data_IF_712230753067
#
_entry.id   IF_712230753067
#
_cell.length_a   1.000
_cell.length_b   1.000
_cell.length_c   1.000
_cell.angle_alpha   90.00
_cell.angle_beta   90.00
_cell.angle_gamma   90.00
#
_symmetry.space_group_name_H-M   'P 1'
#
loop_
_entity.id
_entity.type
_entity.pdbx_description
1 polymer ?
#
# COMPACT_ATOMS: atom_id res chain seq x y z
N UNK A 1 -21.55 -12.83 -9.25
CA UNK A 1 -20.06 -12.34 -9.88
C UNK A 1 -20.55 -10.78 -9.98
N UNK A 2 -19.60 -9.68 -9.05
CA UNK A 2 -19.50 -8.52 -8.91
C UNK A 2 -19.17 -7.59 -10.62
N UNK A 3 -19.66 -6.88 -11.35
CA UNK A 3 -19.48 -6.58 -12.72
C UNK A 3 -18.16 -6.50 -12.96
N UNK A 4 -16.87 -5.25 -11.97
CA UNK A 4 -15.47 -4.90 -12.06
C UNK A 4 -15.05 -5.68 -11.22
N UNK A 5 -15.35 -6.41 -10.46
CA UNK A 5 -14.33 -7.21 -9.18
C UNK A 5 -14.40 -8.93 -9.83
N UNK A 6 -13.86 -9.03 -10.50
CA UNK A 6 -14.19 -10.32 -11.52
C UNK A 6 -12.75 -10.79 -11.74
N UNK A 7 -12.41 -11.74 -11.93
CA UNK A 7 -11.48 -12.97 -12.63
C UNK A 7 -10.55 -12.06 -13.73
N UNK A 8 -11.46 -11.76 -14.91
CA UNK A 8 -11.59 -10.83 -15.88
C UNK A 8 -9.97 -9.69 -15.50
N UNK A 9 -11.05 -8.94 -14.57
CA UNK A 9 -10.30 -7.82 -14.05
C UNK A 9 -8.96 -7.88 -13.40
N UNK A 10 -8.83 -9.33 -12.48
CA UNK A 10 -7.64 -9.76 -12.02
C UNK A 10 -6.46 -9.67 -12.68
N UNK A 11 -6.62 -10.38 -13.95
CA UNK A 11 -5.43 -10.96 -15.02
C UNK A 11 -5.49 -10.38 -15.54
N UNK A 12 -6.37 -9.00 -15.98
CA UNK A 12 -6.07 -7.46 -16.38
C UNK A 12 -4.86 -6.82 -15.62
N UNK A 13 -5.42 -6.68 -14.55
CA UNK A 13 -3.77 -6.66 -13.49
C UNK A 13 -2.72 -6.82 -13.49
N UNK A 14 -2.79 -8.46 -13.36
CA UNK A 14 -1.88 -8.41 -13.44
C UNK A 14 -0.91 -8.12 -14.72
N UNK A 15 -1.19 -8.05 -16.14
CA UNK A 15 -1.02 -7.57 -17.18
C UNK A 15 -0.31 -6.26 -17.06
N UNK A 16 -1.43 -5.00 -16.92
CA UNK A 16 -1.00 -4.09 -16.33
C UNK A 16 0.75 -3.20 -15.29
N UNK A 17 0.31 -4.46 -14.30
CA UNK A 17 1.61 -4.40 -13.71
C UNK A 17 2.70 -5.26 -14.35
N UNK A 18 2.78 -5.78 -14.68
CA UNK A 18 3.61 -6.29 -15.28
C UNK A 18 4.23 -7.53 -14.49
N UNK A 19 3.61 -7.89 -13.26
CA UNK A 19 3.98 -9.03 -11.88
C UNK A 19 4.96 -10.13 -12.25
N UNK A 20 5.60 -10.97 -12.47
CA UNK A 20 6.43 -11.95 -12.46
C UNK A 20 5.17 -12.88 -11.92
N UNK A 21 5.19 -14.38 -12.59
CA UNK A 21 4.30 -14.85 -12.31
C UNK A 21 3.76 -15.56 -10.73
N UNK A 22 4.67 -15.98 -10.44
CA UNK A 22 4.87 -16.30 -8.76
C UNK A 22 3.58 -14.98 -7.90
N UNK A 23 3.99 -13.85 -8.32
CA UNK A 23 2.90 -12.76 -7.93
C UNK A 23 1.64 -13.04 -8.15
N UNK A 24 1.59 -13.32 -9.89
CA UNK A 24 0.51 -13.12 -10.38
C UNK A 24 -0.59 -14.72 -9.90
N UNK A 25 0.51 -15.38 -9.82
CA UNK A 25 -0.84 -16.73 -9.03
C UNK A 25 -1.01 -16.72 -7.87
N UNK A 26 -0.32 -15.63 -6.83
CA UNK A 26 -0.49 -15.28 -5.75
C UNK A 26 -2.13 -14.14 -5.45
N UNK A 27 -2.12 -13.75 -6.86
CA UNK A 27 -3.09 -12.97 -6.77
C UNK A 27 -4.21 -13.46 -7.19
N UNK A 28 -4.27 -14.73 -7.70
CA UNK A 28 -5.27 -15.35 -8.59
C UNK A 28 -6.19 -16.26 -7.36
N UNK A 29 -4.98 -16.71 -6.37
CA UNK A 29 -5.09 -17.53 -4.92
C UNK A 29 -6.06 -16.82 -3.93
N UNK A 30 -5.81 -15.33 -4.10
CA UNK A 30 -6.29 -14.16 -3.39
C UNK A 30 -7.87 -14.01 -3.48
N UNK A 31 -8.04 -13.82 -4.98
CA UNK A 31 -9.06 -13.59 -5.60
C UNK A 31 -10.09 -14.65 -5.39
N UNK A 32 -9.40 -15.96 -5.31
CA UNK A 32 -9.88 -17.29 -5.47
C UNK A 32 -10.33 -17.30 -3.70
N UNK A 33 -9.73 -16.88 -2.28
CA UNK A 33 -9.97 -16.69 -1.51
C UNK A 33 -11.36 -15.54 -0.70
N UNK A 34 -11.08 -14.38 -1.77
CA UNK A 34 -12.09 -13.63 -1.50
C UNK A 34 -13.28 -13.41 -2.18
N UNK A 35 -13.65 -14.49 -3.00
CA UNK A 35 -14.90 -15.12 -3.46
C UNK A 35 -15.36 -16.59 -2.42
N UNK A 36 -14.35 -17.04 -1.89
CA UNK A 36 -15.08 -18.07 -1.34
C UNK A 36 -15.28 -17.55 0.62
N UNK A 37 -15.08 -16.48 0.96
CA UNK A 37 -15.04 -15.56 1.99
C UNK A 37 -16.81 -14.43 1.90
N UNK A 38 -17.35 -15.20 3.20
CA UNK A 38 -18.05 -14.13 3.11
C UNK A 38 -18.06 -12.38 3.67
N UNK A 39 -18.47 -11.52 3.60
CA UNK A 39 -18.56 -9.90 4.24
C UNK A 39 -18.93 -10.28 5.71
N UNK A 40 -18.02 -10.08 6.06
CA UNK A 40 -17.95 -9.85 7.59
C UNK A 40 -19.19 -8.91 7.77
N UNK A 41 -19.97 -9.30 8.89
CA UNK A 41 -21.06 -8.50 9.59
C UNK A 41 -21.32 -8.53 11.12
N UNK A 42 -22.32 -7.62 12.02
CA UNK A 42 -21.59 -7.24 13.51
C UNK A 42 -22.32 -8.59 14.28
N UNK A 43 -21.95 -10.07 13.73
CA UNK A 43 -22.23 -10.66 14.28
C UNK A 43 -20.41 -11.18 14.94
N UNK A 44 -19.90 -11.14 14.22
CA UNK A 44 -18.56 -11.06 14.52
C UNK A 44 -18.14 -9.84 15.66
N UNK A 45 -17.17 -10.15 16.82
CA UNK A 45 -17.42 -9.08 17.76
C UNK A 45 -16.14 -7.69 17.41
N UNK A 46 -15.58 -8.26 16.53
CA UNK A 46 -14.50 -7.27 16.16
C UNK A 46 -15.31 -6.20 14.88
N UNK A 47 -16.59 -6.84 14.43
CA UNK A 47 -17.14 -5.97 13.17
C UNK A 47 -18.53 -5.42 14.13
N UNK A 48 -19.07 -5.63 15.42
CA UNK A 48 -20.37 -5.48 16.05
C UNK A 48 -20.12 -3.90 15.64
N UNK A 49 -19.88 -2.88 15.98
CA UNK A 49 -19.80 -1.52 15.71
C UNK A 49 -19.34 -0.74 14.44
N UNK A 50 -19.36 -1.46 13.34
CA UNK A 50 -19.13 -1.39 12.64
C UNK A 50 -20.37 -1.87 10.69
N UNK A 51 -21.04 -0.69 10.49
CA UNK A 51 -22.15 -1.30 9.08
C UNK A 51 -22.03 -1.22 8.16
N UNK A 52 -21.88 -2.49 7.40
CA UNK A 52 -21.52 -2.69 6.05
C UNK A 52 -22.64 -2.46 5.02
N UNK A 53 -23.81 -2.33 5.65
CA UNK A 53 -25.13 -2.81 5.17
C UNK A 53 -25.16 -1.78 3.81
N UNK A 54 -24.20 -0.39 3.65
CA UNK A 54 -24.29 0.42 3.04
C UNK A 54 -23.20 0.53 1.85
N UNK A 55 -22.57 -0.35 2.58
CA UNK A 55 -21.39 -0.69 1.35
C UNK A 55 -21.46 -1.47 -0.09
N UNK A 56 -21.33 -1.22 -0.66
CA UNK A 56 -21.42 -1.76 -2.61
C UNK A 56 -20.51 -1.97 -2.97
N UNK A 57 -19.56 -3.22 -3.31
CA UNK A 57 -18.16 -3.25 -4.03
C UNK A 57 -18.47 -2.68 -5.42
N UNK A 58 -19.43 -3.03 -6.10
CA UNK A 58 -20.19 -3.18 -7.61
C UNK A 58 -19.73 -1.43 -8.18
N UNK A 59 -20.00 -0.70 -7.10
CA UNK A 59 -20.33 1.08 -7.31
C UNK A 59 -18.58 1.51 -7.33
N UNK A 60 -17.63 0.85 -7.31
CA UNK A 60 -16.44 1.30 -7.84
C UNK A 60 -15.76 0.52 -8.89
N UNK A 61 -14.96 1.02 -9.54
CA UNK A 61 -13.97 0.66 -10.49
C UNK A 61 -12.56 0.12 -9.91
N UNK A 62 -12.57 -1.16 -10.15
CA UNK A 62 -11.69 -1.72 -9.76
C UNK A 62 -10.05 -1.37 -10.46
N UNK A 63 -10.50 -0.68 -11.67
CA UNK A 63 -9.16 -0.70 -12.57
C UNK A 63 -9.07 0.92 -12.96
N UNK A 64 -8.53 2.35 -12.16
CA UNK A 64 -8.77 3.30 -12.39
C UNK A 64 -7.96 3.36 -13.98
N UNK A 65 -8.26 4.53 -14.74
CA UNK A 65 -7.38 4.92 -15.66
C UNK A 65 -5.90 5.36 -15.48
N UNK A 66 -4.89 4.54 -16.23
CA UNK A 66 -3.66 4.85 -15.74
C UNK A 66 -2.97 6.12 -15.80
N UNK A 67 -2.30 6.78 -14.89
CA UNK A 67 -1.14 8.07 -14.57
C UNK A 67 -0.01 7.96 -15.44
N UNK A 68 0.41 9.36 -15.72
CA UNK A 68 1.66 9.15 -16.45
C UNK A 68 2.80 9.59 -15.46
N UNK A 69 4.31 8.92 -15.79
CA UNK A 69 5.08 9.20 -14.61
C UNK A 69 5.82 10.13 -14.95
N UNK A 70 6.70 10.68 -14.00
CA UNK A 70 7.34 12.16 -13.83
C UNK A 70 8.06 11.74 -13.35
N UNK A 71 9.06 12.42 -14.07
CA UNK A 71 10.88 12.33 -13.57
C UNK A 71 11.19 13.50 -12.43
N UNK A 72 10.35 14.08 -12.31
CA UNK A 72 10.72 15.70 -11.71
C UNK A 72 9.98 15.61 -10.67
N UNK A 73 9.88 16.41 -8.94
CA UNK A 73 8.88 16.65 -8.25
C UNK A 73 7.94 18.15 -8.69
N UNK A 74 8.86 18.66 -9.40
CA UNK A 74 8.32 19.89 -10.17
C UNK A 74 6.99 19.57 -11.32
N UNK A 75 7.07 18.28 -11.89
CA UNK A 75 5.99 17.91 -13.05
C UNK A 75 5.09 17.55 -12.27
N UNK A 76 4.70 17.56 -10.89
CA UNK A 76 3.64 16.95 -9.95
C UNK A 76 2.77 17.81 -9.76
N UNK A 77 1.69 17.18 -9.61
CA UNK A 77 0.25 18.50 -9.58
C UNK A 77 0.73 19.52 -8.60
N UNK A 78 0.20 20.67 -8.41
CA UNK A 78 0.94 21.90 -7.37
C UNK A 78 0.72 21.73 -6.09
N UNK A 79 -0.10 21.23 -5.78
CA UNK A 79 -0.72 20.67 -4.51
C UNK A 79 0.04 19.14 -3.64
N UNK A 80 -0.09 18.57 -4.59
CA UNK A 80 1.36 16.95 -4.15
C UNK A 80 2.48 17.62 -3.98
N UNK A 81 3.07 18.92 -5.11
CA UNK A 81 4.59 18.88 -5.05
C UNK A 81 4.89 19.94 -3.69
N UNK A 82 3.95 20.72 -3.44
CA UNK A 82 4.03 21.17 -2.52
C UNK A 82 3.99 20.46 -1.07
N UNK A 83 3.19 19.34 -0.97
CA UNK A 83 3.26 19.04 0.25
C UNK A 83 4.93 17.72 -0.31
N UNK A 84 5.33 17.10 -1.04
CA UNK A 84 6.42 17.00 -1.02
C UNK A 84 7.66 17.44 -0.66
N UNK A 85 7.36 18.82 -0.97
CA UNK A 85 8.05 19.77 -0.22
C UNK A 85 8.46 20.13 1.11
N UNK A 86 7.29 19.97 2.05
CA UNK A 86 6.96 20.18 3.30
C UNK A 86 8.40 19.14 3.81
N UNK A 87 9.72 19.84 4.88
CA UNK A 87 10.43 18.94 5.45
C UNK A 87 11.36 18.21 4.50
N UNK A 88 12.67 17.47 5.00
CA UNK A 88 13.25 16.56 4.41
C UNK A 88 12.96 15.03 4.61
N UNK A 89 13.32 14.80 3.51
CA UNK A 89 13.17 13.07 3.44
C UNK A 89 13.99 12.22 3.01
N UNK A 90 14.59 11.11 3.32
CA UNK A 90 15.61 10.35 2.74
C UNK A 90 15.35 9.59 1.04
N UNK A 91 13.67 9.49 1.06
CA UNK A 91 13.05 9.08 -0.30
C UNK A 91 11.59 9.34 -0.10
N UNK A 92 11.12 9.52 -1.14
CA UNK A 92 9.79 10.43 -1.51
C UNK A 92 9.16 8.83 -2.60
N UNK A 93 7.76 8.74 -2.26
CA UNK A 93 7.22 8.46 -3.23
C UNK A 93 5.51 8.84 -3.55
N UNK A 94 4.75 9.42 -5.08
CA UNK A 94 3.70 9.83 -5.12
C UNK A 94 3.23 8.68 -5.96
N UNK A 95 1.83 8.17 -5.08
CA UNK A 95 1.06 7.38 -6.31
C UNK A 95 -0.41 7.78 -6.25
N UNK A 96 -0.93 7.92 -7.49
CA UNK A 96 -2.34 9.00 -7.95
C UNK A 96 -2.46 7.82 -8.26
N UNK A 97 -4.04 7.27 -7.65
CA UNK A 97 -4.81 6.26 -8.05
C UNK A 97 -4.10 4.97 -7.74
N UNK A 98 -3.72 4.38 -9.01
CA UNK A 98 -3.22 2.49 -8.37
C UNK A 98 -1.64 3.15 -9.17
N UNK A 99 -1.18 3.89 -9.29
CA UNK A 99 0.19 4.21 -10.21
C UNK A 99 1.12 5.10 -9.69
N UNK A 100 2.16 4.48 -9.12
CA UNK A 100 3.51 5.11 -8.99
C UNK A 100 4.05 6.29 -9.68
N UNK A 101 3.24 7.47 -9.79
CA UNK A 101 3.62 8.48 -10.89
C UNK A 101 5.50 9.08 -10.48
N UNK A 102 5.72 9.14 -9.17
CA UNK A 102 6.79 9.54 -8.94
C UNK A 102 7.70 9.08 -7.75
N UNK A 103 8.77 8.65 -7.54
CA UNK A 103 9.70 8.30 -6.61
C UNK A 103 10.91 8.83 -6.84
N UNK A 104 11.68 9.10 -5.46
CA UNK A 104 12.99 9.90 -5.57
C UNK A 104 13.80 9.19 -4.24
N UNK A 105 14.74 9.37 -4.10
CA UNK A 105 16.03 8.98 -3.50
C UNK A 105 16.81 9.75 -3.26
N UNK A 106 17.38 10.48 -1.69
CA UNK A 106 18.47 11.26 -1.57
C UNK A 106 20.19 9.93 -2.08
N UNK A 107 20.88 10.97 -2.36
CA UNK A 107 22.13 10.03 -2.98
C UNK A 107 22.91 9.40 -2.00
N UNK A 108 22.65 9.77 -0.51
CA UNK A 108 23.11 9.43 0.40
C UNK A 108 22.04 7.49 0.72
N UNK A 109 20.75 7.80 0.60
CA UNK A 109 19.90 6.99 1.08
C UNK A 109 20.29 5.81 -0.28
N UNK A 110 20.64 6.35 -1.48
CA UNK A 110 21.17 5.20 -2.74
C UNK A 110 21.93 4.47 -2.88
N UNK A 111 22.98 5.54 -2.18
CA UNK A 111 24.59 4.96 -1.89
C UNK A 111 25.02 4.01 -0.79
N UNK A 112 23.53 4.01 0.55
CA UNK A 112 23.42 3.37 1.35
C UNK A 112 22.39 1.75 0.70
N UNK A 113 21.93 1.79 -0.14
CA UNK A 113 21.46 0.33 -0.66
C UNK A 113 19.85 0.60 -0.38
N UNK A 114 19.07 1.54 0.41
CA UNK A 114 17.85 1.81 0.49
C UNK A 114 17.30 1.76 -1.07
N UNK A 115 16.19 0.54 -0.71
CA UNK A 115 15.61 0.94 -1.94
C UNK A 115 13.83 1.07 -1.93
N UNK A 116 13.41 2.09 -2.33
CA UNK A 116 12.21 2.37 -2.63
C UNK A 116 11.47 2.16 -4.09
N UNK A 117 10.46 1.39 -4.47
CA UNK A 117 10.33 1.50 -5.45
C UNK A 117 8.73 0.56 -5.69
N UNK A 118 7.87 0.27 -6.80
CA UNK A 118 6.75 -0.60 -6.89
C UNK A 118 7.47 -1.95 -6.63
N UNK A 119 7.33 -2.91 -6.48
CA UNK A 119 7.30 -4.69 -5.90
C UNK A 119 7.58 -5.23 -7.14
N UNK A 120 6.95 -5.03 -8.28
CA UNK A 120 7.10 -5.45 -9.30
C UNK A 120 8.45 -5.12 -10.06
N UNK A 121 8.65 -3.81 -9.83
CA UNK A 121 9.90 -3.11 -10.35
C UNK A 121 11.36 -3.92 -9.43
N UNK A 122 10.82 -3.93 -8.25
CA UNK A 122 11.66 -4.96 -7.25
C UNK A 122 11.79 -6.20 -7.81
N UNK A 123 10.77 -7.21 -7.77
CA UNK A 123 10.68 -8.12 -8.09
C UNK A 123 11.67 -8.86 -9.25
N UNK A 124 11.86 -8.13 -10.32
CA UNK A 124 12.42 -7.93 -11.34
C UNK A 124 13.97 -8.00 -11.22
N UNK A 125 14.49 -6.84 -10.27
CA UNK A 125 15.62 -6.18 -10.23
C UNK A 125 16.22 -7.23 -9.17
N UNK A 126 15.49 -7.50 -8.09
CA UNK A 126 15.79 -8.35 -7.02
C UNK A 126 14.74 -9.32 -6.38
N UNK A 127 14.59 -10.32 -7.18
CA UNK A 127 13.70 -11.03 -6.67
C UNK A 127 13.75 -11.83 -5.61
N UNK A 128 14.90 -11.95 -4.87
CA UNK A 128 15.33 -13.02 -3.32
C UNK A 128 14.63 -11.77 -2.49
N UNK A 129 14.53 -10.76 -2.52
CA UNK A 129 14.53 -9.97 -1.75
C UNK A 129 12.43 -10.02 -1.12
N UNK A 130 11.92 -10.28 -2.78
CA UNK A 130 10.24 -9.94 -2.78
C UNK A 130 10.27 -11.09 -2.56
N UNK A 131 10.25 -12.51 -3.02
CA UNK A 131 10.08 -13.61 -2.38
C UNK A 131 10.35 -13.89 -0.81
N UNK A 132 11.23 -13.71 -0.25
CA UNK A 132 11.20 -13.98 0.82
C UNK A 132 10.28 -13.22 1.90
N UNK A 133 9.71 -12.01 1.33
CA UNK A 133 8.31 -11.43 2.35
C UNK A 133 7.22 -11.19 2.05
N UNK A 134 6.96 -11.25 0.73
CA UNK A 134 5.66 -11.10 0.03
C UNK A 134 4.47 -11.84 0.66
N UNK A 135 3.73 -10.75 1.18
CA UNK A 135 2.22 -11.49 1.74
C UNK A 135 2.45 -12.93 2.38
N UNK A 136 3.83 -12.86 3.40
CA UNK A 136 4.43 -13.76 4.39
C UNK A 136 3.56 -13.18 5.67
N UNK A 137 3.15 -12.09 6.16
CA UNK A 137 1.90 -11.76 7.18
C UNK A 137 0.83 -12.33 7.71
N UNK A 138 1.04 -13.33 8.56
CA UNK A 138 -0.42 -14.00 8.50
C UNK A 138 -1.88 -12.86 9.11
N UNK A 139 -2.74 -13.49 8.47
CA UNK A 139 -3.80 -13.24 8.30
C UNK A 139 -5.35 -13.76 9.33
N UNK A 140 -5.38 -12.79 10.08
CA UNK A 140 -6.79 -13.12 11.04
C UNK A 140 -8.39 -13.31 10.19
N UNK A 141 -9.27 -14.03 10.85
CA UNK A 141 -10.20 -14.84 10.31
C UNK A 141 -11.09 -13.47 10.00
N UNK A 142 -11.17 -12.65 10.67
CA UNK A 142 -11.93 -11.30 10.79
C UNK A 142 -11.84 -10.34 9.50
N UNK A 143 -10.61 -10.47 9.62
CA UNK A 143 -10.34 -9.17 8.47
C UNK A 143 -9.72 -10.19 6.85
N UNK A 144 -10.28 -11.54 6.98
CA UNK A 144 -9.71 -12.07 5.39
C UNK A 144 -10.20 -12.06 4.65
N UNK A 145 -11.14 -11.30 4.29
CA UNK A 145 -12.13 -11.02 3.21
C UNK A 145 -11.58 -9.53 2.64
N UNK A 146 -10.96 -8.77 3.47
CA UNK A 146 -10.56 -7.30 3.69
C UNK A 146 -9.14 -7.71 2.60
N UNK A 147 -8.21 -8.72 3.62
CA UNK A 147 -6.55 -8.67 2.64
C UNK A 147 -6.88 -9.27 1.46
N UNK A 148 -7.77 -10.41 1.64
CA UNK A 148 -8.16 -11.05 0.03
C UNK A 148 -8.33 -10.18 -0.73
N UNK A 149 -8.91 -9.08 -0.76
CA UNK A 149 -9.61 -8.12 -1.71
C UNK A 149 -8.14 -7.56 -2.16
N UNK A 150 -7.55 -7.11 -1.24
CA UNK A 150 -6.89 -5.63 -1.06
C UNK A 150 -5.73 -6.50 -2.45
N UNK A 151 -5.34 -8.09 -1.77
CA UNK A 151 -3.94 -8.57 -2.57
C UNK A 151 -4.83 -9.23 -3.93
N UNK A 152 -5.61 -9.41 -3.97
CA UNK A 152 -6.22 -9.60 -5.37
C UNK A 152 -6.64 -8.19 -6.20
N UNK A 153 -6.94 -7.50 -6.25
CA UNK A 153 -7.01 -5.93 -6.75
C UNK A 153 -6.28 -5.09 -6.49
N UNK A 154 -4.97 -5.17 -5.87
CA UNK A 154 -3.65 -4.64 -5.72
C UNK A 154 -3.29 -3.96 -7.32
N UNK A 155 -3.32 -2.53 -7.43
CA UNK A 155 -2.93 -2.12 -8.95
C UNK A 155 -1.46 -1.57 -8.75
N UNK A 156 -1.04 -1.59 -7.61
CA UNK A 156 0.83 -1.33 -7.66
C UNK A 156 1.23 -1.21 -5.91
N UNK A 157 2.12 -1.99 -5.95
CA UNK A 157 2.66 -2.49 -4.59
C UNK A 157 3.69 -1.54 -4.55
N UNK A 158 3.70 -1.23 -3.24
CA UNK A 158 5.03 -0.55 -2.84
C UNK A 158 5.87 -0.84 -1.74
N UNK A 159 7.28 -1.46 -2.13
CA UNK A 159 8.22 -1.74 -1.37
C UNK A 159 9.28 -0.90 -1.09
N UNK A 160 9.71 -0.89 0.66
CA UNK A 160 10.52 0.16 0.85
C UNK A 160 11.56 -1.77 1.90
N UNK A 161 12.67 -1.17 1.42
CA UNK A 161 13.87 -2.42 1.69
C UNK A 161 14.68 -1.15 2.32
N UNK A 162 15.49 -1.61 3.55
CA UNK A 162 16.57 -0.87 4.33
C UNK A 162 17.38 -1.72 4.47
N UNK A 163 18.91 -1.68 4.18
CA UNK A 163 19.83 -3.07 3.84
C UNK A 163 20.25 -3.09 5.84
N UNK A 164 20.87 -4.29 5.51
CA UNK A 164 21.67 -4.91 7.38
C UNK A 164 22.42 -3.13 7.80
N UNK A 165 21.90 -2.89 9.35
CA UNK A 165 23.06 -1.48 9.45
C UNK A 165 22.79 -0.27 9.63
N UNK A 166 21.92 -0.28 8.20
CA UNK A 166 21.84 1.18 7.45
C UNK A 166 20.51 1.87 8.42
N UNK A 167 21.13 2.82 9.04
CA UNK A 167 20.41 3.95 9.60
C UNK A 167 19.59 4.92 8.80
N UNK A 168 18.45 5.42 8.33
CA UNK A 168 17.68 6.20 7.27
C UNK A 168 17.64 7.29 8.66
N UNK A 169 18.23 8.80 8.45
CA UNK A 169 17.62 9.43 9.48
C UNK A 169 16.63 10.52 9.09
N UNK A 170 16.74 11.03 7.55
CA UNK A 170 15.26 11.61 7.42
C UNK A 170 14.22 10.44 6.84
N UNK A 171 12.76 10.84 7.23
CA UNK A 171 12.01 9.95 6.69
C UNK A 171 11.62 9.58 5.37
N UNK A 172 11.24 8.48 5.12
CA UNK A 172 10.75 7.88 3.58
C UNK A 172 9.24 8.29 3.77
N UNK A 173 8.75 8.71 2.57
CA UNK A 173 7.67 9.53 2.33
C UNK A 173 6.66 8.97 1.13
N UNK A 174 5.33 8.54 1.41
CA UNK A 174 4.58 8.29 -0.02
C UNK A 174 3.41 8.99 0.27
N UNK A 175 2.66 9.65 -0.84
CA UNK A 175 1.95 10.46 -0.70
C UNK A 175 0.77 9.55 -1.49
N UNK A 176 -0.37 9.49 -1.26
CA UNK A 176 -1.25 8.72 -1.91
C UNK A 176 -2.67 9.54 -2.35
N UNK A 177 -2.79 9.80 -3.72
CA UNK A 177 -4.74 9.94 -3.88
C UNK A 177 -5.32 9.64 -5.04
N UNK A 178 -6.29 10.03 -4.16
CA UNK A 178 -7.43 9.54 -5.50
C UNK A 178 -8.04 11.05 -6.41
N UNK A 179 -7.97 10.40 -7.34
CA UNK A 179 -7.74 11.61 -8.75
C UNK A 179 -9.27 11.80 -8.98
N UNK A 180 -10.12 10.99 -8.97
CA UNK A 180 -11.40 11.17 -9.39
C UNK A 180 -12.66 10.16 -8.43
N UNK A 181 -13.67 9.96 -8.17
CA UNK A 181 -14.72 9.70 -7.78
C UNK A 181 -15.65 8.07 -8.70
N UNK A 182 -15.91 7.39 -7.99
CA UNK A 182 -16.10 6.23 -8.33
C UNK A 182 -15.30 4.84 -8.74
N UNK A 183 -14.00 4.83 -8.04
CA UNK A 183 -12.85 3.95 -8.20
C UNK A 183 -12.43 3.50 -7.02
N UNK A 184 -11.93 2.65 -7.24
CA UNK A 184 -11.42 1.54 -5.48
C UNK A 184 -9.43 1.42 -6.29
N UNK A 185 -9.29 2.02 -4.71
CA UNK A 185 -7.56 1.81 -4.71
C UNK A 185 -7.32 0.79 -3.84
N UNK A 186 -6.16 0.02 -4.27
CA UNK A 186 -5.91 -1.41 -3.20
C UNK A 186 -4.48 -1.16 -2.52
N UNK A 187 -4.03 0.34 -1.98
CA UNK A 187 -2.94 0.14 -1.74
C UNK A 187 -1.81 -0.41 -0.98
N UNK A 188 -0.48 -1.37 -1.54
CA UNK A 188 -0.03 -2.35 -0.19
C UNK A 188 1.24 -2.18 -0.33
N UNK A 189 2.00 -1.84 0.74
CA UNK A 189 2.84 -1.11 1.31
C UNK A 189 3.96 -2.48 2.27
N UNK A 190 5.35 -3.06 1.56
CA UNK A 190 6.03 -4.12 2.39
C UNK A 190 6.89 -3.22 2.72
N UNK A 191 7.20 -2.76 4.07
CA UNK A 191 8.32 -2.40 4.54
C UNK A 191 9.29 -3.63 5.60
N UNK A 192 10.61 -3.68 5.27
CA UNK A 192 11.76 -4.56 5.42
C UNK A 192 12.92 -4.03 6.08
N UNK A 193 12.96 -3.89 7.15
CA UNK A 193 14.35 -3.40 7.72
C UNK A 193 15.23 -4.81 8.18
N UNK A 194 16.23 -4.61 7.59
CA UNK A 194 16.87 -6.04 7.88
C UNK A 194 17.75 -5.57 9.16
N UNK A 195 19.00 -6.93 9.45
CA UNK A 195 18.95 -6.95 10.61
C UNK A 195 20.09 -5.65 11.25
N UNK A 196 19.33 -4.54 12.47
CA UNK A 196 20.13 -3.53 12.94
C UNK A 196 19.79 -2.57 12.28
N UNK A 197 18.96 -2.44 11.23
CA UNK A 197 18.37 -1.18 10.28
C UNK A 197 17.53 -0.31 10.93
N UNK A 198 17.74 1.00 10.89
CA UNK A 198 16.67 1.69 11.09
C UNK A 198 16.16 3.04 10.43
N UNK A 199 14.68 2.82 10.35
CA UNK A 199 13.65 4.02 9.53
C UNK A 199 12.77 4.82 10.00
N UNK A 200 12.40 5.93 9.70
CA UNK A 200 10.64 6.33 9.85
C UNK A 200 9.97 6.15 8.30
N UNK A 201 9.30 5.71 8.29
CA UNK A 201 8.60 5.93 7.47
C UNK A 201 6.79 6.19 7.03
N UNK A 202 6.25 7.42 6.17
CA UNK A 202 5.06 8.12 6.05
C UNK A 202 4.47 8.24 5.27
N UNK A 203 3.05 7.21 5.70
CA UNK A 203 1.99 7.00 4.33
C UNK A 203 0.91 8.40 4.27
N UNK A 204 0.84 9.30 3.61
CA UNK A 204 -0.08 10.45 3.39
C UNK A 204 -1.11 10.30 2.61
N UNK A 205 -2.58 9.76 3.01
CA UNK A 205 -3.45 9.21 2.38
C UNK A 205 -4.43 10.30 1.91
N UNK A 206 -4.97 10.66 1.10
CA UNK A 206 -5.84 12.14 1.11
C UNK A 206 -6.01 12.18 -0.77
N UNK A 207 -7.36 13.22 -0.83
CA UNK A 207 -7.60 13.55 -1.96
C UNK A 207 -8.37 15.13 -2.12
N UNK A 208 -8.38 15.81 -3.16
CA UNK A 208 -8.57 16.92 -3.08
C UNK A 208 -10.00 16.58 -3.96
N UNK A 209 -11.27 17.74 -3.58
CA UNK A 209 -12.39 17.82 -4.25
C UNK A 209 -13.02 16.55 -4.90
N UNK A 210 -13.39 15.74 -4.28
CA UNK A 210 -14.17 14.42 -4.77
C UNK A 210 -15.55 14.38 -4.54
N UNK A 211 -15.80 14.40 -5.80
CA UNK A 211 -17.63 14.73 -6.06
C UNK A 211 -18.28 13.24 -5.95
N UNK A 212 -18.46 12.44 -5.18
CA UNK A 212 -19.15 11.27 -5.21
C UNK A 212 -18.15 10.25 -3.79
N UNK A 213 -18.56 8.63 -4.19
CA UNK A 213 -17.81 7.89 -2.98
C UNK A 213 -16.95 6.81 -4.42
N UNK A 214 -15.42 7.15 -2.68
CA UNK A 214 -14.90 6.10 -3.62
C UNK A 214 -14.17 4.94 -2.30
N UNK A 215 -13.44 3.97 -2.97
CA UNK A 215 -12.99 2.96 -1.74
C UNK A 215 -11.45 3.17 -1.76
N UNK A 216 -10.85 3.24 -0.74
CA UNK A 216 -9.73 2.78 -0.32
C UNK A 216 -9.56 1.48 0.84
N UNK A 217 -8.88 0.94 0.01
CA UNK A 217 -8.69 -1.06 0.74
C UNK A 217 -6.92 -0.95 1.03
N UNK A 218 -6.43 -0.61 1.95
CA UNK A 218 -5.11 -0.47 2.23
C UNK A 218 -4.68 -1.95 2.49
N UNK A 219 -3.21 -2.02 2.57
CA UNK A 219 -2.42 -3.34 3.42
C UNK A 219 -1.02 -2.61 4.00
N UNK A 220 -0.90 -3.21 4.76
CA UNK A 220 0.70 -2.79 5.09
C UNK A 220 1.49 -4.00 6.23
N UNK A 221 2.18 -4.15 5.72
CA UNK A 221 3.16 -5.47 6.08
C UNK A 221 4.18 -4.95 6.53
N UNK A 222 4.85 -5.10 7.56
CA UNK A 222 6.17 -4.43 8.05
C UNK A 222 7.11 -5.99 8.53
N UNK A 223 8.24 -5.99 7.84
CA UNK A 223 9.13 -6.91 8.66
C UNK A 223 10.52 -6.11 9.74
N UNK A 224 10.38 -6.00 10.45
CA UNK A 224 11.65 -5.67 11.26
C UNK A 224 12.33 -6.88 11.72
N UNK A 225 13.91 -7.52 11.37
CA UNK A 225 14.43 -7.89 11.40
C UNK A 225 15.26 -7.53 12.72
N UNK A 226 16.31 -8.77 13.24
CA UNK A 226 16.85 -8.44 14.69
C UNK A 226 17.42 -7.17 15.05
N UNK A 227 17.38 -6.89 15.71
CA UNK A 227 17.64 -5.50 16.02
C UNK A 227 17.50 -4.17 15.30
N UNK A 228 16.48 -4.75 14.35
CA UNK A 228 16.02 -3.38 13.75
C UNK A 228 14.52 -2.39 14.42
N UNK A 229 14.49 -1.25 13.87
CA UNK A 229 13.75 0.07 14.18
C UNK A 229 12.87 0.39 12.97
N UNK A 230 11.62 0.47 13.16
CA UNK A 230 10.93 0.58 12.05
C UNK A 230 9.68 1.75 12.62
N UNK A 231 9.83 3.07 12.73
CA UNK A 231 8.19 4.18 12.94
C UNK A 231 7.70 4.23 11.80
N UNK A 232 6.67 3.74 11.85
CA UNK A 232 5.33 3.59 10.86
C UNK A 232 4.55 5.01 11.30
N UNK A 233 4.14 5.47 10.85
CA UNK A 233 3.53 6.62 10.67
C UNK A 233 2.35 6.59 9.19
N UNK A 234 1.01 6.91 9.97
CA UNK A 234 0.00 6.88 8.84
C UNK A 234 -1.01 8.28 9.15
N UNK A 235 -0.91 9.19 7.69
CA UNK A 235 -1.67 10.10 8.12
C UNK A 235 -2.94 9.74 7.24
N UNK A 236 -4.08 9.92 7.24
CA UNK A 236 -5.05 9.85 6.73
C UNK A 236 -6.06 10.89 6.53
N UNK A 237 -6.39 11.67 5.31
CA UNK A 237 -7.60 13.00 5.32
C UNK A 237 -7.97 12.54 4.40
N UNK A 238 -8.92 11.86 3.86
CA UNK A 238 -10.23 11.22 3.54
C UNK A 238 -11.66 12.27 2.83
N UNK A 239 -11.96 12.83 2.21
CA UNK A 239 -13.69 13.18 2.50
C UNK A 239 -14.38 11.75 2.41
N UNK A 240 -15.19 12.62 3.37
CA UNK A 240 -16.47 11.69 4.06
C UNK A 240 -16.94 10.94 3.52
N UNK A 241 -16.75 10.71 1.97
CA UNK A 241 -17.40 9.98 1.10
C UNK A 241 -16.66 8.66 0.25
N UNK A 242 -15.22 8.53 0.99
CA UNK A 242 -14.33 7.83 0.81
C UNK A 242 -14.54 6.34 1.84
N UNK A 243 -15.23 5.41 1.78
CA UNK A 243 -14.83 3.93 2.32
C UNK A 243 -13.73 3.51 2.26
N UNK A 244 -12.89 3.71 3.81
CA UNK A 244 -11.81 3.37 4.08
C UNK A 244 -11.15 2.05 5.18
N UNK A 245 -10.84 0.88 3.95
CA UNK A 245 -10.66 -0.04 5.09
C UNK A 245 -8.78 -0.30 5.57
N UNK A 246 -7.91 -0.62 6.20
CA UNK A 246 -6.79 -0.37 6.25
C UNK A 246 -6.45 -1.59 7.20
N UNK A 247 -5.15 -2.24 7.09
CA UNK A 247 -4.87 -3.19 7.65
C UNK A 247 -3.31 -3.55 7.58
N UNK A 248 -2.68 -3.75 8.98
CA UNK A 248 -1.55 -3.18 9.11
C UNK A 248 -1.39 -4.32 10.05
N UNK A 249 0.17 -4.86 9.84
CA UNK A 249 0.47 -6.02 10.01
C UNK A 249 2.33 -6.10 10.50
N UNK A 250 2.88 -6.46 11.24
CA UNK A 250 4.20 -6.06 11.64
C UNK A 250 4.58 -7.72 12.21
N UNK A 251 5.25 -7.96 11.62
CA UNK A 251 6.56 -9.01 12.03
C UNK A 251 7.85 -9.00 12.84
N UNK A 252 7.91 -8.74 14.14
CA UNK A 252 8.70 -8.09 14.96
C UNK A 252 10.24 -9.01 15.70
N UNK A 253 11.43 -9.40 15.04
CA UNK A 253 12.43 -9.85 15.50
C UNK A 253 12.54 -9.74 16.73
N UNK A 254 13.55 -10.83 17.02
CA UNK A 254 14.61 -10.27 18.39
C UNK A 254 15.31 -9.06 18.73
N UNK A 255 14.75 -8.51 19.54
CA UNK A 255 15.60 -6.59 20.03
C UNK A 255 15.18 -5.78 18.77
N UNK A 256 13.70 -6.12 18.17
CA UNK A 256 13.75 -5.38 17.25
C UNK A 256 12.07 -4.54 17.77
N UNK A 257 12.35 -3.00 17.42
CA UNK A 257 11.27 -2.32 17.58
C UNK A 257 9.85 -2.24 16.27
N UNK A 258 8.57 -2.05 16.30
CA UNK A 258 8.18 -1.27 15.29
C UNK A 258 6.90 0.00 16.66
N UNK A 259 6.96 0.94 15.98
CA UNK A 259 6.11 2.18 16.76
C UNK A 259 5.49 2.35 15.84
N UNK A 260 3.89 2.49 15.74
CA UNK A 260 3.15 2.60 14.79
C UNK A 260 2.36 4.01 15.37
N UNK A 261 2.17 4.84 14.40
CA UNK A 261 1.36 5.94 14.64
C UNK A 261 0.43 5.96 13.46
N UNK A 262 -1.38 6.51 13.89
CA UNK A 262 -2.21 6.95 13.00
C UNK A 262 -2.98 7.64 13.67
N UNK A 263 -3.29 8.50 12.57
CA UNK A 263 -3.91 9.79 12.26
C UNK A 263 -4.76 9.50 11.42
N UNK A 264 -6.21 8.88 11.84
CA UNK A 264 -7.43 8.71 10.46
C UNK A 264 -8.39 10.21 10.92
N UNK A 265 -8.41 10.73 10.03
CA UNK A 265 -9.52 12.23 9.35
C UNK A 265 -9.85 12.03 8.62
N UNK A 266 -11.19 12.45 8.65
CA UNK A 266 -12.26 12.38 7.24
C UNK A 266 -13.07 10.88 8.17
#
# INVERSE_FOLDING_TARGET
MTALFNADTVARLSERTGEPEGIAERRRAAFARFEALSWPDQSLEEWKHTDLRKFDLDRFDAMPPENDRVTSSAELPGEIAAMLGVGSHAGAGVRIDADLVHVELSDEARAAGVVVNAAEVVAREHPDLVERWFGTAGVSDFEAKIEALNAAFTGGRSFIYIPRGVSVTHPIRMIRRISRPGIAIFPRTIIVADEGASVTYVDEFGASDLAGESLCVAAVEIYAEQGATVNYHQFQDWPQTVWHFNVQRAIVGRDAAVRSLAATLG
#
